data_IF_172983103240
#
_entry.id   IF_172983103240
#
_cell.length_a   1.000
_cell.length_b   1.000
_cell.length_c   1.000
_cell.angle_alpha   90.00
_cell.angle_beta   90.00
_cell.angle_gamma   90.00
#
_symmetry.space_group_name_H-M   'P 1'
#
loop_
_entity.id
_entity.type
_entity.pdbx_description
1 polymer ?
#
# COMPACT_ATOMS: atom_id res chain seq x y z
N UNK A 1 -19.63 11.34 5.66
CA UNK A 1 -18.49 11.20 6.39
C UNK A 1 -19.10 12.21 7.90
N UNK A 2 -18.79 13.71 7.25
CA UNK A 2 -19.06 14.53 8.43
C UNK A 2 -19.98 14.07 9.39
N UNK A 3 -21.29 14.49 9.09
CA UNK A 3 -22.31 13.65 10.19
C UNK A 3 -22.45 12.76 11.46
N UNK A 4 -21.09 11.36 10.61
CA UNK A 4 -21.10 10.59 11.86
C UNK A 4 -19.80 10.65 12.62
N UNK A 5 -19.06 11.21 12.16
CA UNK A 5 -17.67 11.87 12.86
C UNK A 5 -18.72 13.08 14.03
N UNK A 6 -19.23 13.89 13.66
CA UNK A 6 -19.90 14.71 14.02
C UNK A 6 -20.98 14.56 15.46
N UNK A 7 -21.34 13.09 15.62
CA UNK A 7 -22.16 12.25 16.28
C UNK A 7 -21.22 11.71 17.59
N UNK A 8 -20.28 11.15 17.10
CA UNK A 8 -19.32 10.20 18.10
C UNK A 8 -18.06 11.23 18.86
N UNK A 9 -17.92 12.26 18.09
CA UNK A 9 -16.68 13.98 18.54
C UNK A 9 -16.68 14.94 18.03
N UNK A 10 -17.70 15.53 18.80
CA UNK A 10 -18.57 16.38 17.94
C UNK A 10 -17.24 17.70 18.22
N UNK A 11 -16.42 18.11 18.50
CA UNK A 11 -14.76 18.72 18.99
C UNK A 11 -14.12 18.39 17.96
N UNK A 12 -13.86 17.31 16.86
CA UNK A 12 -13.19 16.72 16.03
C UNK A 12 -13.10 16.95 14.98
N UNK A 13 -14.03 17.65 14.56
CA UNK A 13 -14.71 17.59 13.02
C UNK A 13 -14.21 18.80 12.19
N UNK A 14 -13.75 19.67 13.00
CA UNK A 14 -12.79 21.03 12.36
C UNK A 14 -11.68 21.26 11.31
N UNK A 15 -11.15 19.68 11.68
CA UNK A 15 -9.66 19.94 11.21
C UNK A 15 -9.22 18.65 11.11
N UNK A 16 -9.85 17.15 10.52
CA UNK A 16 -9.19 16.04 10.58
C UNK A 16 -8.32 15.92 9.01
N UNK A 17 -6.93 16.63 9.27
CA UNK A 17 -5.99 16.26 8.46
C UNK A 17 -5.34 14.77 8.59
N UNK A 18 -4.93 14.31 7.24
CA UNK A 18 -3.52 13.32 7.37
C UNK A 18 -2.20 13.74 8.05
N UNK A 19 -1.93 13.20 9.41
CA UNK A 19 -0.99 13.54 9.97
C UNK A 19 0.00 12.55 9.73
N UNK A 20 -0.49 11.23 9.53
CA UNK A 20 0.79 9.94 8.78
C UNK A 20 0.30 9.07 8.27
N UNK A 21 1.20 8.31 7.94
CA UNK A 21 0.43 6.64 7.51
C UNK A 21 0.89 5.72 8.54
N UNK A 22 0.48 4.80 8.80
CA UNK A 22 0.91 4.05 9.28
C UNK A 22 0.33 2.16 9.14
N UNK A 23 1.58 0.88 9.57
CA UNK A 23 0.82 -0.31 9.13
C UNK A 23 0.60 -0.91 10.11
N UNK A 24 -0.15 -2.05 10.56
CA UNK A 24 0.14 -2.77 11.21
C UNK A 24 1.13 -4.02 11.98
N UNK A 25 1.78 -4.20 12.62
CA UNK A 25 2.89 -4.66 12.91
C UNK A 25 2.23 -6.59 13.36
N UNK A 26 0.85 -6.29 13.43
CA UNK A 26 0.04 -7.93 13.73
C UNK A 26 -1.32 -7.69 13.56
N UNK A 27 -2.49 -8.64 13.46
CA UNK A 27 -3.34 -8.63 13.75
C UNK A 27 -3.80 -7.31 14.39
N UNK A 28 -4.45 -6.71 13.97
CA UNK A 28 -4.85 -5.38 14.99
C UNK A 28 -6.92 -4.89 15.45
N UNK A 29 -7.03 -5.46 16.32
CA UNK A 29 -8.67 -4.68 16.22
C UNK A 29 -8.80 -2.87 16.00
N UNK A 30 -9.77 -2.90 14.86
CA UNK A 30 -9.75 -1.52 14.94
C UNK A 30 -11.38 -1.16 16.02
N UNK A 31 -11.02 -0.62 17.16
CA UNK A 31 -12.44 0.01 18.23
C UNK A 31 -13.25 1.47 17.37
N UNK A 32 -14.48 1.32 18.25
CA UNK A 32 -15.19 2.12 18.15
C UNK A 32 -14.58 3.31 19.59
N UNK A 33 -13.81 3.43 20.32
CA UNK A 33 -13.13 4.35 21.32
C UNK A 33 -11.74 4.00 21.23
N UNK A 34 -11.38 5.22 21.96
CA UNK A 34 -9.78 5.25 22.40
C UNK A 34 -9.46 4.29 23.59
N UNK A 35 -10.31 2.97 24.22
CA UNK A 35 -10.13 1.80 24.83
C UNK A 35 -10.23 0.54 24.37
N UNK A 36 -9.53 -0.09 25.20
CA UNK A 36 -9.67 -1.61 25.02
C UNK A 36 -11.38 -2.23 25.67
N UNK A 37 -11.96 -1.46 26.26
CA UNK A 37 -13.34 -1.56 26.79
C UNK A 37 -14.43 -1.28 25.42
N UNK A 38 -14.05 -0.89 24.64
CA UNK A 38 -14.83 0.18 23.72
C UNK A 38 -15.04 -1.15 22.51
N UNK A 39 -15.81 -1.34 21.69
CA UNK A 39 -16.29 -2.19 20.93
C UNK A 39 -15.36 -2.72 19.85
N UNK A 40 -14.76 -3.49 19.43
CA UNK A 40 -14.01 -4.23 18.20
C UNK A 40 -15.11 -3.92 16.40
N UNK A 41 -14.55 -2.79 15.94
CA UNK A 41 -15.93 -2.35 14.58
C UNK A 41 -15.03 -2.87 13.48
N UNK A 42 -13.87 -3.30 13.50
CA UNK A 42 -13.13 -3.49 12.39
C UNK A 42 -11.98 -4.78 12.37
N UNK A 43 -10.94 -4.83 11.37
CA UNK A 43 -9.89 -5.87 12.06
C UNK A 43 -8.84 -5.36 10.68
N UNK A 44 -7.53 -4.91 11.25
CA UNK A 44 -6.43 -4.66 10.39
C UNK A 44 -6.07 -5.77 10.33
N UNK A 45 -5.49 -6.78 9.19
CA UNK A 45 -4.57 -7.51 8.87
C UNK A 45 -3.16 -7.15 9.27
N UNK A 46 -2.18 -7.98 9.46
CA UNK A 46 -1.00 -7.78 9.57
C UNK A 46 0.04 -7.22 8.33
N UNK A 47 0.43 -6.12 8.46
CA UNK A 47 1.31 -5.44 7.05
C UNK A 47 0.28 -4.18 6.85
N UNK A 48 -1.30 -4.55 6.82
CA UNK A 48 -2.30 -3.18 6.42
C UNK A 48 -1.91 -1.66 6.61
N UNK A 49 -1.80 -1.12 5.88
CA UNK A 49 -1.17 0.49 5.75
C UNK A 49 -2.77 1.23 5.99
N UNK A 50 -2.81 2.09 7.28
CA UNK A 50 -3.89 2.93 7.18
C UNK A 50 -3.33 4.34 7.74
N UNK A 51 -4.52 5.11 7.06
CA UNK A 51 -4.20 7.14 7.47
C UNK A 51 -4.68 7.08 8.65
N UNK A 52 -3.31 7.69 9.62
CA UNK A 52 -3.89 8.35 10.83
C UNK A 52 -4.50 9.68 10.94
N UNK A 53 -5.65 10.55 11.24
CA UNK A 53 -6.34 11.33 11.55
C UNK A 53 -6.37 12.48 13.00
N UNK A 54 -5.63 11.32 14.28
CA UNK A 54 -5.15 12.25 15.07
C UNK A 54 -4.75 10.88 16.53
N UNK A 55 -4.64 11.44 17.20
CA UNK A 55 -4.18 10.83 18.35
C UNK A 55 -4.10 11.31 19.24
N UNK A 56 -4.87 9.94 20.51
CA UNK A 56 -5.58 9.99 21.18
C UNK A 56 -5.20 9.15 22.65
N UNK A 57 -4.00 9.79 23.28
CA UNK A 57 -2.99 9.09 24.21
C UNK A 57 -2.67 7.86 23.77
N UNK A 58 -2.66 6.83 23.75
CA UNK A 58 -1.85 5.37 23.39
C UNK A 58 -2.28 5.11 21.93
N UNK A 59 -3.38 5.80 21.75
CA UNK A 59 -4.57 5.55 20.70
C UNK A 59 -4.30 6.21 18.93
N UNK A 60 -4.35 5.90 18.27
CA UNK A 60 -4.78 6.99 16.79
C UNK A 60 -6.27 6.60 16.18
N UNK A 61 -6.41 7.56 15.50
CA UNK A 61 -7.93 7.84 15.07
C UNK A 61 -7.41 7.50 13.69
N UNK A 62 -7.78 6.17 13.47
CA UNK A 62 -7.32 5.61 11.87
C UNK A 62 -8.86 5.68 10.93
N UNK A 63 -8.70 5.76 9.88
CA UNK A 63 -10.03 5.67 8.66
C UNK A 63 -9.18 4.46 7.69
N UNK A 64 -10.32 3.20 7.74
CA UNK A 64 -9.83 2.24 7.46
C UNK A 64 -10.32 1.98 5.82
N UNK A 65 -9.45 0.97 5.41
CA UNK A 65 -9.92 0.65 3.40
C UNK A 65 -11.39 0.70 3.37
N UNK A 66 -12.17 0.20 4.22
CA UNK A 66 -13.60 0.33 4.59
C UNK A 66 -14.24 1.59 4.46
N UNK A 67 -13.23 2.54 4.62
CA UNK A 67 -14.36 4.15 4.61
C UNK A 67 -14.50 3.91 6.10
N UNK A 68 -14.03 3.37 7.37
CA UNK A 68 -14.68 3.67 8.61
C UNK A 68 -14.21 4.25 9.65
N UNK A 69 -14.09 4.84 10.60
CA UNK A 69 -13.27 5.95 11.25
C UNK A 69 -13.09 4.64 12.38
N UNK A 70 -12.24 4.83 13.08
CA UNK A 70 -12.03 3.83 14.28
C UNK A 70 -10.74 4.27 15.05
N UNK A 71 -10.41 3.78 16.36
CA UNK A 71 -9.63 3.43 16.93
C UNK A 71 -8.59 2.24 17.11
N UNK A 72 -6.94 2.73 16.86
CA UNK A 72 -6.26 1.64 16.65
C UNK A 72 -5.16 2.05 18.05
N UNK A 73 -4.44 0.83 18.67
CA UNK A 73 -3.17 0.73 19.54
C UNK A 73 -1.60 1.34 18.94
N UNK A 74 -1.17 2.27 19.35
CA UNK A 74 -0.46 2.49 18.49
C UNK A 74 0.76 1.94 18.66
N UNK A 75 1.36 1.21 20.18
CA UNK A 75 2.10 -0.01 19.93
C UNK A 75 1.99 -0.88 18.90
N UNK A 76 0.66 -1.50 18.43
CA UNK A 76 0.87 -2.44 17.66
C UNK A 76 1.06 -1.87 15.73
N UNK A 77 1.64 -0.43 15.85
CA UNK A 77 1.70 0.44 14.63
C UNK A 77 2.86 0.74 14.43
N UNK A 78 3.60 0.91 12.98
CA UNK A 78 4.93 1.48 12.64
C UNK A 78 4.44 2.54 11.76
N UNK A 79 5.14 4.04 11.87
CA UNK A 79 5.25 4.23 10.86
C UNK A 79 6.01 4.35 9.57
N UNK A 80 5.27 5.02 8.47
CA UNK A 80 5.80 4.92 7.12
C UNK A 80 5.96 6.30 6.87
N UNK A 81 6.83 6.87 7.07
CA UNK A 81 8.17 7.71 7.22
C UNK A 81 8.78 8.08 5.92
N UNK A 82 9.30 9.68 5.56
CA UNK A 82 10.20 9.60 3.80
C UNK A 82 9.05 9.43 2.87
N UNK A 83 10.08 8.84 1.81
CA UNK A 83 9.23 7.86 0.27
C UNK A 83 9.05 6.96 0.58
N UNK A 84 8.25 6.17 0.05
CA UNK A 84 7.84 4.89 0.47
C UNK A 84 6.64 4.14 -0.70
N UNK A 85 6.66 3.31 -0.92
CA UNK A 85 5.72 2.45 -2.13
C UNK A 85 4.63 1.86 -1.18
N UNK A 86 3.46 1.80 -1.36
CA UNK A 86 2.33 0.47 -0.92
C UNK A 86 2.09 0.28 -2.33
N UNK A 87 1.85 -1.03 -2.05
CA UNK A 87 0.97 -1.77 -2.57
C UNK A 87 -0.14 -2.84 -2.08
N UNK A 88 -0.92 -2.27 -2.37
CA UNK A 88 -2.38 -3.19 -2.05
C UNK A 88 -2.95 -4.06 -2.50
N UNK A 89 -2.91 -5.49 -2.66
CA UNK A 89 -3.38 -6.50 -3.22
C UNK A 89 -4.70 -6.78 -3.62
N UNK A 90 -5.37 -6.21 -2.86
CA UNK A 90 -6.80 -6.52 -2.66
C UNK A 90 -7.84 -5.54 -3.70
N UNK A 91 -6.65 -4.44 -3.73
CA UNK A 91 -7.41 -3.46 -4.41
C UNK A 91 -6.76 -2.86 -5.62
N UNK A 92 -5.45 -4.20 -5.99
CA UNK A 92 -4.90 -3.80 -7.13
C UNK A 92 -4.54 -2.48 -6.98
N UNK A 93 -3.82 -1.73 -6.13
CA UNK A 93 -3.48 -0.43 -6.97
C UNK A 93 -2.22 -0.55 -6.03
N UNK A 94 -1.42 0.83 -6.85
CA UNK A 94 -0.35 1.11 -6.00
C UNK A 94 -0.26 2.62 -5.77
N UNK A 95 0.26 3.62 -4.49
CA UNK A 95 0.22 4.14 -3.83
C UNK A 95 1.82 4.35 -3.68
N UNK A 96 2.41 5.85 -4.25
CA UNK A 96 3.40 6.17 -4.12
C UNK A 96 3.55 7.79 -3.30
N UNK A 97 4.16 7.59 -1.88
CA UNK A 97 3.90 8.85 -0.63
C UNK A 97 5.42 9.68 -0.75
N UNK A 98 5.51 10.53 -0.24
CA UNK A 98 6.29 11.45 0.38
C UNK A 98 5.92 12.08 1.81
N UNK A 99 6.25 10.95 2.68
CA UNK A 99 5.27 11.55 4.37
C UNK A 99 4.09 11.01 3.83
N UNK A 100 3.40 12.47 4.16
CA UNK A 100 1.44 12.48 3.90
C UNK A 100 1.29 12.84 2.45
N UNK A 101 2.36 13.12 1.97
CA UNK A 101 1.79 13.49 0.53
C UNK A 101 1.90 12.47 -0.51
N UNK A 102 0.81 11.73 -0.55
CA UNK A 102 0.33 11.03 -2.30
C UNK A 102 0.05 11.54 -3.43
N UNK A 103 1.53 11.24 -4.36
CA UNK A 103 1.45 12.02 -5.47
C UNK A 103 1.31 11.22 -6.25
N UNK A 104 1.27 9.60 -6.46
CA UNK A 104 1.24 8.75 -7.61
C UNK A 104 -0.32 7.57 -7.07
N UNK A 105 -1.28 7.67 -7.31
CA UNK A 105 -1.79 6.39 -7.06
C UNK A 105 -2.36 5.90 -8.47
N UNK A 106 -2.12 4.62 -9.07
CA UNK A 106 -2.49 3.80 -10.27
C UNK A 106 -3.03 2.59 -9.81
N UNK A 107 -3.99 1.80 -10.64
CA UNK A 107 -4.04 0.26 -11.14
C UNK A 107 -3.04 -0.44 -11.30
N UNK A 108 -2.78 -1.41 -10.77
CA UNK A 108 -1.23 -1.79 -11.33
C UNK A 108 -2.09 -3.21 -11.37
N UNK A 109 -1.59 -4.97 -11.77
CA UNK A 109 -1.22 -6.22 -11.99
C UNK A 109 -0.12 -6.88 -11.35
N UNK A 110 -0.84 -7.63 -10.45
CA UNK A 110 0.36 -8.22 -9.54
C UNK A 110 0.44 -9.84 -9.45
N UNK A 111 1.09 -10.34 -9.01
CA UNK A 111 1.35 -12.19 -9.31
C UNK A 111 0.05 -12.79 -9.18
N UNK A 112 -0.67 -13.56 -10.46
CA UNK A 112 -1.49 -14.30 -10.33
C UNK A 112 -1.20 -15.55 -9.23
N UNK A 113 -2.46 -15.91 -8.75
CA UNK A 113 -2.71 -16.62 -7.83
C UNK A 113 -1.73 -18.39 -7.68
N UNK A 114 -1.14 -18.74 -8.65
CA UNK A 114 -0.29 -19.73 -8.16
C UNK A 114 0.84 -19.32 -8.16
N UNK A 115 1.31 -17.87 -8.78
CA UNK A 115 2.50 -17.67 -8.13
C UNK A 115 2.55 -15.83 -7.26
N UNK A 116 1.83 -15.91 -6.71
CA UNK A 116 1.11 -14.61 -5.88
C UNK A 116 2.76 -13.61 -5.39
N UNK A 117 2.61 -12.34 -5.76
CA UNK A 117 3.45 -11.11 -5.13
C UNK A 117 3.41 -12.31 -3.35
N UNK A 118 4.85 -11.48 -3.23
CA UNK A 118 5.07 -11.91 -1.87
C UNK A 118 4.32 -10.54 -0.35
N UNK A 119 3.72 -10.84 0.21
CA UNK A 119 3.58 -10.03 1.38
C UNK A 119 4.77 -9.67 2.17
N UNK A 120 5.32 -7.97 2.41
CA UNK A 120 5.88 -8.10 3.82
C UNK A 120 6.16 -6.28 3.29
N UNK A 121 7.37 -6.00 3.97
CA UNK A 121 7.94 -4.68 4.23
C UNK A 121 9.24 -4.77 3.58
N UNK A 122 9.41 -4.51 2.07
CA UNK A 122 10.58 -4.35 1.67
C UNK A 122 10.97 -2.83 1.64
N UNK A 123 12.49 -3.45 0.39
CA UNK A 123 12.88 -1.93 -0.08
C UNK A 123 13.37 -2.12 -1.36
N UNK A 124 13.83 -1.08 -1.81
CA UNK A 124 14.39 -1.32 -3.31
C UNK A 124 15.70 -1.44 -3.31
N UNK A 125 16.12 -2.63 -3.59
CA UNK A 125 17.55 -2.84 -3.98
C UNK A 125 18.67 -2.00 -5.15
N UNK A 126 18.00 -2.38 -6.00
CA UNK A 126 18.45 -1.80 -7.34
C UNK A 126 17.30 -1.32 -8.21
N UNK A 127 17.76 -0.40 -8.95
CA UNK A 127 17.30 0.10 -10.38
C UNK A 127 17.96 -0.09 -11.79
N UNK A 128 17.65 -0.31 -12.50
CA UNK A 128 17.91 -0.69 -13.77
C UNK A 128 16.72 -0.08 -15.00
N UNK A 129 17.34 0.38 -16.41
CA UNK A 129 16.81 0.40 -17.14
C UNK A 129 17.19 -1.04 -18.30
N UNK A 130 15.81 -0.60 -19.17
CA UNK A 130 15.95 -1.68 -20.23
C UNK A 130 16.46 -3.25 -20.09
N UNK A 131 15.49 -3.91 -18.78
CA UNK A 131 16.03 -5.07 -18.68
C UNK A 131 15.27 -6.06 -19.27
N UNK A 132 16.04 -7.10 -19.28
CA UNK A 132 15.51 -8.31 -19.88
C UNK A 132 14.91 -9.28 -18.98
N UNK A 133 13.82 -9.71 -19.10
CA UNK A 133 12.94 -10.73 -17.62
C UNK A 133 13.00 -11.70 -18.48
N UNK A 134 13.59 -12.45 -18.46
CA UNK A 134 13.77 -13.96 -18.62
C UNK A 134 12.89 -14.92 -17.80
N UNK A 135 11.96 -16.31 -17.90
CA UNK A 135 11.36 -16.99 -17.06
C UNK A 135 11.21 -18.34 -17.89
N UNK A 136 10.65 -19.08 -17.54
CA UNK A 136 10.40 -20.48 -18.23
C UNK A 136 9.18 -20.06 -19.63
N UNK A 137 8.50 -19.27 -19.27
CA UNK A 137 7.17 -19.17 -20.28
C UNK A 137 7.71 -17.38 -20.73
N UNK A 138 8.35 -16.83 -20.40
CA UNK A 138 7.91 -15.37 -20.85
C UNK A 138 9.83 -14.74 -21.15
N UNK A 139 9.89 -14.03 -22.05
CA UNK A 139 11.19 -13.44 -22.46
C UNK A 139 11.17 -12.02 -23.18
N UNK A 140 10.68 -11.34 -22.24
CA UNK A 140 10.43 -9.39 -22.45
C UNK A 140 11.47 -8.56 -22.14
N UNK A 141 11.45 -7.44 -22.20
CA UNK A 141 12.43 -6.32 -21.64
C UNK A 141 11.68 -5.39 -21.74
N UNK A 142 11.60 -4.91 -20.13
CA UNK A 142 11.18 -3.56 -19.17
C UNK A 142 11.69 -2.65 -19.11
N UNK A 143 11.21 -1.29 -19.99
CA UNK A 143 12.02 0.11 -19.52
C UNK A 143 12.38 0.67 -18.45
N UNK A 144 11.71 -0.17 -17.41
CA UNK A 144 12.17 0.70 -15.79
C UNK A 144 12.06 -0.63 -14.71
N UNK A 145 13.18 -1.01 -14.12
CA UNK A 145 12.71 -2.51 -13.30
C UNK A 145 13.69 -1.84 -12.05
N UNK A 146 12.62 -1.86 -11.00
CA UNK A 146 13.18 -1.88 -9.50
C UNK A 146 12.91 -3.30 -8.54
N UNK A 147 14.18 -3.32 -8.55
CA UNK A 147 13.85 -4.69 -7.63
C UNK A 147 13.72 -4.89 -6.45
N UNK A 148 12.98 -5.10 -5.44
CA UNK A 148 12.32 -5.26 -4.25
C UNK A 148 12.53 -6.57 -2.91
N UNK A 149 12.53 -7.39 -3.65
CA UNK A 149 12.11 -8.76 -3.19
C UNK A 149 13.31 -10.05 -4.31
N UNK A 150 13.15 -11.13 -4.15
CA UNK A 150 13.96 -12.26 -4.47
C UNK A 150 13.34 -12.50 -6.09
N UNK A 151 14.17 -11.55 -6.84
CA UNK A 151 13.27 -11.74 -8.43
C UNK A 151 11.75 -11.05 -8.67
N UNK A 152 11.26 -10.49 -7.81
CA UNK A 152 10.10 -9.62 -7.43
C UNK A 152 10.70 -8.16 -8.03
N UNK A 153 9.65 -7.50 -9.02
CA UNK A 153 10.14 -6.10 -9.15
C UNK A 153 9.05 -5.08 -9.12
N UNK A 154 8.73 -3.65 -9.45
CA UNK A 154 7.90 -2.78 -9.86
C UNK A 154 8.68 -2.79 -11.06
N UNK A 155 7.84 -2.87 -12.11
CA UNK A 155 7.93 -2.23 -13.93
C UNK A 155 7.02 -2.35 -14.80
N UNK A 156 6.84 -1.55 -15.35
CA UNK A 156 6.44 -1.49 -16.74
C UNK A 156 5.95 -2.55 -17.48
N UNK A 157 4.91 -2.54 -17.88
CA UNK A 157 4.10 -3.78 -18.31
C UNK A 157 3.77 -3.01 -19.94
N UNK A 158 4.38 -3.14 -20.91
CA UNK A 158 3.96 -2.36 -22.33
C UNK A 158 2.69 -3.11 -23.04
N UNK A 159 2.61 -4.73 -22.67
CA UNK A 159 2.23 -5.46 -23.26
C UNK A 159 0.42 -5.74 -22.42
N UNK A 160 0.12 -4.69 -21.78
CA UNK A 160 -1.15 -5.40 -20.76
C UNK A 160 -1.54 -3.42 -21.54
N UNK A 161 -2.82 -3.75 -21.50
CA UNK A 161 -4.10 -3.09 -21.73
C UNK A 161 -4.76 -2.54 -20.75
N UNK A 162 -4.68 -3.66 -19.59
CA UNK A 162 -5.73 -3.09 -18.66
C UNK A 162 -5.00 -3.49 -17.73
N UNK A 163 -5.08 -2.23 -16.45
CA UNK A 163 -4.48 -2.73 -14.95
C UNK A 163 -5.63 -3.10 -14.02
N UNK A 164 -5.31 -3.24 -13.05
CA UNK A 164 -5.97 -3.44 -11.52
C UNK A 164 -7.70 -4.33 -12.15
N UNK A 165 -8.64 -5.17 -10.99
CA UNK A 165 -9.49 -5.63 -10.73
C UNK A 165 -9.15 -6.77 -10.58
N UNK A 166 -9.94 -7.84 -11.30
CA UNK A 166 -10.16 -9.33 -10.51
C UNK A 166 -9.16 -10.05 -11.89
N UNK A 167 -8.59 -9.44 -12.96
CA UNK A 167 -7.55 -10.67 -14.04
C UNK A 167 -6.43 -11.16 -13.69
N UNK A 168 -6.19 -10.55 -12.49
CA UNK A 168 -4.53 -10.91 -11.60
C UNK A 168 -4.69 -11.98 -11.52
N UNK A 169 -5.84 -13.01 -11.16
CA UNK A 169 -5.91 -14.15 -10.55
C UNK A 169 -5.62 -14.94 -11.85
N UNK A 170 -5.74 -15.31 -13.07
CA UNK A 170 -5.39 -15.84 -14.01
C UNK A 170 -4.58 -15.04 -14.77
N UNK A 171 -4.19 -14.02 -15.28
CA UNK A 171 -3.12 -13.27 -16.16
C UNK A 171 -2.42 -12.02 -15.45
N UNK A 172 -2.30 -12.89 -13.94
CA UNK A 172 -0.96 -11.82 -13.26
C UNK A 172 0.28 -12.14 -13.68
N UNK A 173 0.90 -11.50 -12.94
CA UNK A 173 2.74 -11.86 -13.02
C UNK A 173 3.04 -13.01 -12.55
N UNK A 174 4.13 -13.63 -12.85
CA UNK A 174 4.80 -14.26 -11.85
C UNK A 174 5.44 -13.74 -9.84
N UNK A 175 4.50 -12.60 -10.02
CA UNK A 175 5.17 -12.14 -8.55
C UNK A 175 5.57 -10.78 -8.44
N UNK A 176 5.85 -10.16 -9.73
CA UNK A 176 6.13 -8.51 -9.91
C UNK A 176 5.19 -7.79 -9.97
N UNK A 177 5.19 -6.34 -9.85
CA UNK A 177 3.91 -5.70 -9.78
C UNK A 177 4.13 -5.06 -10.95
N UNK A 178 2.79 -5.27 -11.96
CA UNK A 178 3.24 -4.53 -13.44
C UNK A 178 2.45 -3.43 -13.15
N UNK A 179 2.70 -2.29 -13.84
CA UNK A 179 3.02 -0.74 -13.49
C UNK A 179 2.11 -0.40 -15.34
N UNK A 180 0.84 0.45 -15.53
CA UNK A 180 1.29 1.23 -17.04
C UNK A 180 2.40 2.03 -16.75
N UNK A 181 3.37 1.85 -18.21
CA UNK A 181 4.54 2.07 -18.87
C UNK A 181 4.70 3.68 -18.41
N UNK A 182 3.91 4.80 -18.53
CA UNK A 182 3.87 6.12 -18.13
C UNK A 182 4.30 6.15 -16.92
N UNK A 183 3.56 5.68 -15.78
CA UNK A 183 2.76 5.52 -14.44
C UNK A 183 5.09 5.07 -13.85
N UNK A 184 4.70 3.89 -14.33
CA UNK A 184 6.83 3.21 -14.23
C UNK A 184 7.80 4.31 -14.65
N UNK A 185 7.20 4.99 -15.67
CA UNK A 185 8.60 6.06 -15.60
C UNK A 185 8.74 7.36 -14.38
N UNK A 186 6.87 7.56 -14.09
CA UNK A 186 6.99 8.58 -13.26
C UNK A 186 7.63 8.15 -11.79
N UNK A 187 7.39 6.92 -11.61
CA UNK A 187 7.67 6.19 -10.20
C UNK A 187 9.17 5.85 -10.23
N UNK A 188 9.67 5.31 -11.57
CA UNK A 188 11.16 5.31 -11.64
C UNK A 188 12.24 6.50 -11.04
N UNK A 189 11.89 7.69 -11.59
CA UNK A 189 12.25 8.82 -11.33
C UNK A 189 12.35 9.27 -9.88
N UNK A 190 11.12 8.66 -9.35
CA UNK A 190 10.95 9.95 -7.87
C UNK A 190 11.06 8.87 -7.14
N UNK A 191 11.43 7.17 -6.96
CA UNK A 191 11.94 6.75 -5.78
C UNK A 191 13.32 6.15 -5.80
N UNK A 192 14.17 5.92 -5.23
CA UNK A 192 15.76 6.02 -4.83
C UNK A 192 15.50 4.63 -4.67
N UNK A 193 17.15 3.94 -4.53
CA UNK A 193 17.57 2.94 -3.96
C UNK A 193 17.67 2.96 -2.26
N UNK A 194 16.61 1.86 -1.91
CA UNK A 194 16.61 2.02 0.18
C UNK A 194 15.07 2.00 -0.03
N UNK A 195 14.13 2.79 -0.99
CA UNK A 195 13.04 3.54 -0.78
C UNK A 195 12.31 2.52 -0.07
N UNK A 196 11.04 2.51 0.78
CA UNK A 196 10.55 1.21 1.28
C UNK A 196 9.26 0.90 0.48
N UNK A 197 9.25 -0.46 0.35
CA UNK A 197 7.52 -1.20 -0.55
C UNK A 197 6.88 -1.96 0.25
N UNK A 198 5.61 -1.76 1.16
CA UNK A 198 4.99 -2.23 1.50
C UNK A 198 4.14 -3.04 0.87
N UNK A 199 3.96 -4.51 0.86
CA UNK A 199 2.78 -4.92 0.07
C UNK A 199 2.15 -6.28 0.77
N UNK A 200 0.93 -5.79 0.70
CA UNK A 200 -0.07 -5.72 1.98
C UNK A 200 -1.23 -6.43 1.28
N UNK A 201 -2.53 -7.18 2.04
CA UNK A 201 -3.56 -7.45 1.13
C UNK A 201 -4.37 -5.94 1.67
#
# INVERSE_FOLDING_TARGET
MHEMLNNIYPDLVEDLTLQKVVYATQDLNVRSGNSIETEAIDLLERLESVRVYGEFGDWYLIMTNNHTFGFVHKDYTKELDEEFVIVDLDQQKLYLYNGTDQYIQTPVTTGKDSTPSDKGLFKIYYKSLNTPLIGEDYNVTVDYWMNYNNGEGLHDASWRSQFGGEDYHTKGSHGCINIPPKVADDIYHNVEVGTKVLVHK
#
